data_IF_433080616032
#
_entry.id   IF_433080616032
#
_cell.length_a   1.000
_cell.length_b   1.000
_cell.length_c   1.000
_cell.angle_alpha   90.00
_cell.angle_beta   90.00
_cell.angle_gamma   90.00
#
_symmetry.space_group_name_H-M   'P 1'
#
loop_
_entity.id
_entity.type
_entity.pdbx_description
1 polymer ?
#
# COMPACT_ATOMS: atom_id res chain seq x y z
N UNK A 1 11.83 -41.63 46.98
CA UNK A 1 11.33 -41.79 45.69
C UNK A 1 11.39 -40.64 45.41
N UNK A 2 11.93 -39.55 44.66
CA UNK A 2 11.80 -38.28 44.26
C UNK A 2 11.69 -37.81 43.00
N UNK A 3 10.66 -37.35 42.70
CA UNK A 3 10.28 -36.91 41.20
C UNK A 3 10.84 -35.64 41.14
N UNK A 4 11.81 -35.88 40.10
CA UNK A 4 12.69 -34.79 39.54
C UNK A 4 12.34 -33.73 39.00
N UNK A 5 12.23 -32.50 39.63
CA UNK A 5 11.59 -31.18 39.14
C UNK A 5 12.29 -31.55 37.28
N UNK A 6 11.83 -31.61 36.55
CA UNK A 6 12.57 -30.83 35.10
C UNK A 6 12.41 -29.60 35.14
N UNK A 7 13.74 -28.59 34.33
CA UNK A 7 13.16 -27.29 35.36
C UNK A 7 13.12 -26.97 33.76
N UNK A 8 11.65 -25.73 33.75
CA UNK A 8 11.39 -25.00 33.01
C UNK A 8 12.28 -24.82 31.36
N UNK A 9 13.57 -24.62 31.63
CA UNK A 9 14.37 -24.27 30.47
C UNK A 9 14.85 -25.68 29.98
N UNK A 10 14.55 -27.18 30.81
CA UNK A 10 14.84 -28.03 29.06
C UNK A 10 13.34 -28.65 28.83
N UNK A 11 12.33 -28.44 29.15
CA UNK A 11 10.80 -28.26 28.38
C UNK A 11 11.09 -26.78 27.35
N UNK A 12 11.62 -25.80 27.61
CA UNK A 12 11.47 -25.24 26.62
C UNK A 12 12.36 -25.40 25.27
N UNK A 13 14.01 -26.23 25.79
CA UNK A 13 14.38 -26.41 24.52
C UNK A 13 13.75 -27.97 24.13
N UNK A 14 13.22 -28.92 24.84
CA UNK A 14 12.84 -29.88 24.34
C UNK A 14 12.05 -29.51 23.06
N UNK A 15 11.13 -28.47 23.49
CA UNK A 15 9.82 -27.92 22.21
C UNK A 15 10.12 -27.07 21.37
N UNK A 16 11.42 -26.50 21.58
CA UNK A 16 12.00 -26.15 20.39
C UNK A 16 12.51 -27.09 19.64
N UNK A 17 13.44 -27.77 19.98
CA UNK A 17 14.15 -29.19 19.48
C UNK A 17 13.38 -29.62 18.77
N UNK A 18 11.93 -30.58 19.04
CA UNK A 18 11.45 -31.49 18.58
C UNK A 18 10.35 -30.29 17.66
N UNK A 19 10.15 -29.36 17.34
CA UNK A 19 9.13 -28.28 16.71
C UNK A 19 10.44 -28.17 15.60
N UNK A 20 11.37 -27.81 15.84
CA UNK A 20 12.23 -27.80 14.49
C UNK A 20 12.64 -29.34 13.63
N UNK A 21 13.01 -30.24 14.77
CA UNK A 21 12.91 -31.84 14.59
C UNK A 21 11.80 -32.27 13.19
N UNK A 22 10.55 -31.86 13.81
CA UNK A 22 9.19 -31.91 13.05
C UNK A 22 9.06 -31.16 11.85
N UNK A 23 9.66 -29.84 11.82
CA UNK A 23 9.99 -29.23 10.83
C UNK A 23 10.64 -29.60 9.68
N UNK A 24 11.93 -30.26 9.94
CA UNK A 24 12.79 -30.98 9.15
C UNK A 24 12.68 -31.89 8.67
N UNK A 25 11.79 -33.04 9.68
CA UNK A 25 11.17 -34.04 8.80
C UNK A 25 10.17 -33.80 8.22
N UNK A 26 9.36 -32.80 8.30
CA UNK A 26 8.29 -32.48 7.18
C UNK A 26 8.91 -32.01 5.93
N UNK A 27 9.83 -31.24 5.79
CA UNK A 27 10.36 -30.87 4.86
C UNK A 27 11.09 -31.99 3.82
N UNK A 28 11.52 -33.00 4.32
CA UNK A 28 12.01 -34.01 4.07
C UNK A 28 11.21 -35.06 3.87
N UNK A 29 10.22 -35.01 4.06
CA UNK A 29 8.79 -36.01 3.42
C UNK A 29 8.43 -35.09 2.62
N UNK A 30 7.85 -34.08 2.88
CA UNK A 30 6.97 -33.56 1.54
C UNK A 30 8.13 -32.01 0.60
N UNK A 31 9.14 -33.00 0.23
CA UNK A 31 10.24 -32.13 -0.33
C UNK A 31 10.08 -31.02 -1.60
N UNK A 32 9.31 -31.88 -2.22
CA UNK A 32 8.57 -31.19 -3.31
C UNK A 32 7.56 -30.31 -3.05
N UNK A 33 6.97 -30.36 -2.43
CA UNK A 33 5.62 -29.60 -1.51
C UNK A 33 5.98 -28.04 -0.97
N UNK A 34 7.68 -28.47 -0.14
CA UNK A 34 7.97 -27.66 0.64
C UNK A 34 8.71 -26.48 -0.55
N UNK A 35 9.26 -27.00 -1.60
CA UNK A 35 10.12 -26.41 -2.50
C UNK A 35 9.09 -25.82 -3.46
N UNK A 36 7.74 -25.95 -3.79
CA UNK A 36 6.33 -24.94 -4.28
C UNK A 36 6.48 -24.17 -3.02
N UNK A 37 6.14 -24.15 -2.26
CA UNK A 37 5.92 -23.04 -0.94
C UNK A 37 6.73 -22.19 -0.69
N UNK A 38 8.35 -22.57 -0.87
CA UNK A 38 9.46 -21.85 -0.91
C UNK A 38 9.16 -20.79 -1.76
N UNK A 39 9.21 -21.17 -3.27
CA UNK A 39 8.93 -20.61 -4.27
C UNK A 39 8.19 -19.46 -4.33
N UNK A 40 7.08 -20.29 -4.30
CA UNK A 40 5.63 -19.19 -4.06
C UNK A 40 5.88 -18.19 -3.11
N UNK A 41 6.52 -18.26 -1.94
CA UNK A 41 6.88 -17.03 -1.07
C UNK A 41 7.68 -16.54 -1.56
N UNK A 42 8.73 -15.99 -2.29
CA UNK A 42 9.78 -15.73 -2.58
C UNK A 42 8.99 -15.41 -3.94
N UNK A 43 7.91 -15.46 -4.48
CA UNK A 43 7.44 -14.77 -6.11
C UNK A 43 6.32 -13.71 -5.21
N UNK A 44 5.65 -13.69 -4.08
CA UNK A 44 4.95 -13.22 -3.50
C UNK A 44 5.50 -11.90 -2.80
N UNK A 45 7.03 -12.21 -2.39
CA UNK A 45 7.75 -11.39 -1.61
C UNK A 45 8.12 -10.50 -2.42
N UNK A 46 8.81 -10.69 -4.23
CA UNK A 46 9.29 -10.04 -5.14
C UNK A 46 7.83 -8.94 -5.50
N UNK A 47 6.62 -9.88 -5.94
CA UNK A 47 5.44 -9.08 -6.23
C UNK A 47 5.14 -7.92 -5.52
N UNK A 48 5.21 -8.05 -3.70
CA UNK A 48 4.45 -7.01 -3.32
C UNK A 48 6.03 -6.12 -3.20
N UNK A 49 7.35 -6.62 -3.00
CA UNK A 49 8.06 -5.69 -3.05
C UNK A 49 8.16 -4.61 -4.49
N UNK A 50 8.09 -4.93 -5.74
CA UNK A 50 7.91 -4.39 -6.85
C UNK A 50 7.05 -3.62 -6.63
N UNK A 51 5.91 -4.03 -6.35
CA UNK A 51 4.36 -3.06 -6.66
C UNK A 51 4.70 -1.50 -5.38
N UNK A 52 5.56 -2.07 -4.35
CA UNK A 52 5.46 -1.11 -3.24
C UNK A 52 6.99 0.28 -4.01
N UNK A 53 7.69 -0.69 -4.73
CA UNK A 53 8.59 0.36 -5.53
C UNK A 53 8.23 1.25 -6.27
N UNK A 54 7.20 0.40 -7.14
CA UNK A 54 6.30 1.67 -8.48
C UNK A 54 5.50 2.00 -7.90
N UNK A 55 5.13 2.38 -6.48
CA UNK A 55 3.58 3.16 -5.64
C UNK A 55 4.65 4.33 -5.19
N UNK A 56 6.04 4.50 -4.89
CA UNK A 56 6.88 5.70 -3.97
C UNK A 56 7.34 6.10 -5.73
N UNK A 57 7.58 5.87 -6.47
CA UNK A 57 7.95 6.85 -7.61
C UNK A 57 6.85 7.50 -8.53
N UNK A 58 5.79 6.91 -7.86
CA UNK A 58 4.68 7.20 -9.07
C UNK A 58 3.68 8.39 -7.98
N UNK A 59 4.08 8.30 -6.89
CA UNK A 59 3.91 9.27 -5.61
C UNK A 59 4.51 10.65 -5.77
N UNK A 60 6.15 10.18 -5.61
CA UNK A 60 6.67 11.68 -5.68
C UNK A 60 6.33 12.39 -6.76
N UNK A 61 6.40 11.83 -8.47
CA UNK A 61 6.03 12.42 -9.48
C UNK A 61 4.54 13.19 -9.36
N UNK A 62 3.85 12.35 -8.77
CA UNK A 62 2.13 12.94 -8.56
C UNK A 62 2.12 14.35 -7.56
N UNK A 63 2.59 14.18 -6.66
CA UNK A 63 3.05 15.07 -5.27
C UNK A 63 3.75 16.41 -5.77
N UNK A 64 4.64 16.07 -6.98
CA UNK A 64 5.60 17.55 -7.69
C UNK A 64 4.39 18.17 -8.49
N UNK A 65 3.39 17.53 -9.35
CA UNK A 65 2.56 18.14 -10.04
C UNK A 65 1.35 18.28 -8.87
N UNK A 66 1.03 18.29 -8.21
CA UNK A 66 0.20 18.64 -7.10
C UNK A 66 0.44 19.95 -6.97
N UNK A 67 1.64 20.54 -6.49
CA UNK A 67 2.36 21.18 -5.84
C UNK A 67 2.48 22.24 -7.37
N UNK A 68 2.59 22.53 -8.20
CA UNK A 68 2.06 23.39 -9.68
C UNK A 68 1.04 23.71 -9.38
N UNK A 69 0.13 22.28 -9.53
CA UNK A 69 -2.06 22.63 -9.56
C UNK A 69 -1.92 23.69 -8.47
N UNK A 70 -1.64 23.59 -7.30
CA UNK A 70 -1.72 24.47 -6.23
C UNK A 70 -0.92 25.90 -6.24
N UNK A 71 0.02 25.54 -6.93
CA UNK A 71 0.53 27.15 -6.88
C UNK A 71 -0.54 27.77 -8.07
N UNK A 72 -0.90 27.17 -9.45
CA UNK A 72 -1.78 27.77 -10.62
C UNK A 72 -2.96 28.18 -9.78
N UNK A 73 -3.76 27.50 -8.36
CA UNK A 73 -4.76 27.62 -7.73
C UNK A 73 -4.70 28.85 -6.76
N UNK A 74 -3.84 29.30 -6.26
CA UNK A 74 -3.10 30.39 -5.28
C UNK A 74 -2.87 31.35 -6.59
N UNK A 75 -2.34 31.30 -7.49
CA UNK A 75 -2.59 32.73 -8.29
C UNK A 75 -3.52 32.89 -8.86
N UNK A 76 -5.10 31.91 -9.42
CA UNK A 76 -5.85 32.07 -9.42
C UNK A 76 -6.05 32.00 -11.17
N UNK A 77 -5.09 30.96 -11.60
CA UNK A 77 -4.77 30.11 -12.65
C UNK A 77 -6.00 28.83 -12.71
N UNK A 78 -7.45 29.21 -12.32
CA UNK A 78 -8.06 28.22 -12.06
C UNK A 78 -8.64 26.94 -12.96
N UNK A 79 -8.19 27.59 -14.33
CA UNK A 79 -8.23 26.41 -15.40
C UNK A 79 -7.56 25.68 -15.55
N UNK A 80 -5.59 26.14 -15.39
CA UNK A 80 -4.67 25.68 -15.57
C UNK A 80 -4.36 24.49 -14.56
N UNK A 81 -5.13 24.78 -13.37
CA UNK A 81 -5.07 23.83 -11.70
C UNK A 81 -5.74 22.94 -12.19
N UNK A 82 -6.60 23.10 -12.69
CA UNK A 82 -8.46 22.23 -13.18
C UNK A 82 -7.67 21.44 -13.63
N UNK A 83 -7.15 21.57 -14.94
CA UNK A 83 -6.49 20.64 -15.99
C UNK A 83 -5.17 19.80 -15.48
N UNK A 84 -4.52 20.36 -15.16
CA UNK A 84 -2.99 19.65 -13.91
C UNK A 84 -3.53 18.70 -12.58
N UNK A 85 -4.99 19.09 -11.96
CA UNK A 85 -5.21 18.22 -11.26
C UNK A 85 -6.09 16.88 -11.68
N UNK A 86 -6.96 16.89 -12.86
CA UNK A 86 -7.71 15.99 -13.78
C UNK A 86 -6.26 15.22 -14.51
N UNK A 87 -5.82 15.42 -14.49
CA UNK A 87 -4.20 14.63 -15.12
C UNK A 87 -3.89 14.03 -14.00
N UNK A 88 -3.63 14.68 -13.06
CA UNK A 88 -3.29 13.76 -11.51
C UNK A 88 -4.24 12.57 -11.47
N UNK A 89 -5.36 13.60 -11.23
CA UNK A 89 -6.64 11.87 -10.86
C UNK A 89 -6.44 10.72 -11.85
N UNK A 90 -6.64 11.12 -12.94
CA UNK A 90 -6.41 9.75 -13.93
C UNK A 90 -5.06 9.25 -14.35
N UNK A 91 -4.02 9.67 -13.89
CA UNK A 91 -2.81 8.74 -13.92
C UNK A 91 -2.47 8.48 -12.59
N UNK A 92 -2.64 9.00 -11.71
CA UNK A 92 -1.76 8.86 -10.18
C UNK A 92 -3.09 8.79 -9.49
N UNK A 93 -4.22 8.42 -9.43
CA UNK A 93 -5.72 8.13 -8.94
C UNK A 93 -5.34 7.13 -7.54
N UNK A 94 -4.39 6.32 -8.09
CA UNK A 94 -4.36 5.45 -6.31
C UNK A 94 -3.18 5.95 -5.53
N UNK A 95 -2.05 7.42 -5.29
CA UNK A 95 -1.78 8.17 -5.15
C UNK A 95 -2.25 8.89 -3.76
N UNK A 96 -1.62 9.40 -3.28
CA UNK A 96 -1.85 10.13 -1.97
C UNK A 96 -2.57 11.49 -2.84
N UNK A 97 -1.53 11.83 -3.72
CA UNK A 97 -1.82 13.15 -4.42
C UNK A 97 -3.06 12.98 -5.55
N UNK A 98 -3.01 12.14 -6.24
CA UNK A 98 -4.62 11.44 -6.43
C UNK A 98 -6.02 11.83 -6.19
N UNK A 99 -5.82 11.25 -4.77
CA UNK A 99 -7.08 11.45 -4.11
C UNK A 99 -7.22 13.41 -3.56
N UNK A 100 -6.10 13.82 -3.00
CA UNK A 100 -6.15 15.29 -3.11
C UNK A 100 -6.71 15.81 -4.20
N UNK A 101 -5.90 15.82 -5.00
CA UNK A 101 -6.35 16.14 -6.79
C UNK A 101 -8.06 16.22 -6.59
N UNK A 102 -8.69 14.88 -6.07
CA UNK A 102 -10.28 15.02 -6.17
C UNK A 102 -10.47 16.02 -5.22
N UNK A 103 -9.78 16.54 -4.14
CA UNK A 103 -10.83 17.18 -3.16
C UNK A 103 -10.56 18.59 -3.71
N UNK A 104 -9.73 18.89 -4.79
CA UNK A 104 -9.55 20.00 -5.21
C UNK A 104 -10.32 20.55 -6.28
N UNK A 105 -10.52 19.37 -7.08
CA UNK A 105 -11.36 19.44 -8.41
C UNK A 105 -13.14 19.43 -7.56
N UNK A 106 -13.07 19.35 -6.42
CA UNK A 106 -14.48 18.98 -6.23
C UNK A 106 -14.26 20.94 -5.42
N UNK A 107 -13.67 21.15 -4.56
CA UNK A 107 -13.49 22.76 -4.62
C UNK A 107 -13.66 23.93 -5.66
N UNK A 108 -13.11 23.58 -6.70
CA UNK A 108 -13.09 24.54 -7.75
C UNK A 108 -14.28 24.32 -8.15
N UNK A 109 -15.30 22.95 -8.69
CA UNK A 109 -16.25 22.63 -8.99
C UNK A 109 -17.54 23.83 -7.60
N UNK A 110 -17.03 23.81 -6.68
CA UNK A 110 -17.85 24.16 -5.56
C UNK A 110 -18.00 26.20 -5.94
N UNK A 111 -16.92 26.44 -5.73
CA UNK A 111 -16.42 27.85 -6.08
C UNK A 111 -17.15 28.66 -7.82
N UNK A 112 -16.83 27.55 -8.67
CA UNK A 112 -18.02 27.78 -9.70
C UNK A 112 -19.12 27.72 -9.65
N UNK A 113 -20.13 27.26 -8.59
CA UNK A 113 -21.34 26.94 -8.33
C UNK A 113 -21.95 25.49 -9.13
N UNK A 114 -20.84 24.65 -10.08
CA UNK A 114 -21.33 23.18 -10.02
C UNK A 114 -20.98 22.66 -9.21
N UNK A 115 -22.27 22.54 -8.20
CA UNK A 115 -22.36 21.78 -7.08
C UNK A 115 -22.56 20.44 -7.35
N UNK A 116 -23.56 20.00 -8.28
CA UNK A 116 -23.53 18.18 -7.98
C UNK A 116 -22.01 17.41 -8.74
N UNK A 117 -21.42 18.75 -9.37
CA UNK A 117 -20.12 17.79 -9.98
C UNK A 117 -19.02 18.43 -8.62
N UNK A 118 -19.18 18.89 -7.68
CA UNK A 118 -18.41 19.11 -6.41
C UNK A 118 -18.78 17.94 -5.17
N UNK A 119 -19.97 18.03 -5.31
CA UNK A 119 -20.16 16.45 -4.60
C UNK A 119 -19.83 15.00 -5.05
N UNK A 120 -19.96 15.01 -6.40
CA UNK A 120 -19.04 13.92 -7.54
C UNK A 120 -17.91 13.35 -6.71
N UNK A 121 -16.73 14.66 -7.36
CA UNK A 121 -15.46 14.83 -6.77
C UNK A 121 -15.36 14.59 -5.47
N UNK A 122 -15.97 15.02 -4.26
CA UNK A 122 -16.18 14.66 -3.06
C UNK A 122 -16.38 13.38 -2.68
N UNK A 123 -17.61 13.09 -2.82
CA UNK A 123 -17.62 11.28 -3.00
C UNK A 123 -16.50 10.63 -3.34
N UNK A 124 -16.64 10.67 -4.66
CA UNK A 124 -14.83 9.91 -5.15
C UNK A 124 -13.72 10.32 -4.21
N UNK A 125 -13.56 11.00 -3.20
CA UNK A 125 -12.37 11.69 -2.44
C UNK A 125 -12.58 10.75 -1.51
N UNK A 126 -14.10 10.93 -0.93
CA UNK A 126 -14.54 9.92 0.27
C UNK A 126 -14.13 8.19 0.49
N UNK A 127 -14.48 7.96 -0.47
CA UNK A 127 -14.20 6.57 -1.32
C UNK A 127 -12.76 6.15 -1.66
N UNK A 128 -12.06 6.87 -1.54
CA UNK A 128 -10.73 6.40 -2.07
C UNK A 128 -9.25 5.91 -1.45
#
# INVERSE_FOLDING_TARGET
>A
MSAKKATKKELKEDGLVKNVFSLVAYIQEHSTVSMIIAGAIIVAVAAIWGFSYSNKKSNERAMEKLGIAQLSFRLGALAESKDTLTYIVNNYGRTNAGKLALYYLGYINYINGSYDLALEYYDKFLKS
#
